data_IF_899810557414
#
_entry.id   IF_899810557414
#
_cell.length_a   1.000
_cell.length_b   1.000
_cell.length_c   1.000
_cell.angle_alpha   90.00
_cell.angle_beta   90.00
_cell.angle_gamma   90.00
#
_symmetry.space_group_name_H-M   'P 1'
#
loop_
_entity.id
_entity.type
_entity.pdbx_description
1 polymer ?
#
# COMPACT_ATOMS: atom_id res chain seq x y z
N UNK A 1 -13.11 3.41 -38.49
CA UNK A 1 -12.16 2.68 -37.98
C UNK A 1 -13.12 3.27 -36.16
N UNK A 2 -12.77 2.10 -35.36
CA UNK A 2 -13.56 2.25 -34.25
C UNK A 2 -12.48 2.32 -33.39
N UNK A 3 -11.87 3.61 -32.74
CA UNK A 3 -10.93 3.17 -31.91
C UNK A 3 -11.50 3.54 -29.86
N UNK A 4 -10.88 2.49 -29.35
CA UNK A 4 -11.70 2.35 -28.06
C UNK A 4 -9.84 2.91 -26.98
N UNK A 5 -10.01 4.44 -26.34
CA UNK A 5 -9.02 4.71 -25.58
C UNK A 5 -8.91 4.23 -24.02
N UNK A 6 -8.27 3.80 -23.80
CA UNK A 6 -8.46 4.21 -22.60
C UNK A 6 -8.65 5.55 -21.76
N UNK A 7 -9.23 5.98 -20.85
CA UNK A 7 -8.74 6.78 -20.00
C UNK A 7 -8.46 7.06 -18.49
N UNK A 8 -7.05 7.50 -18.00
CA UNK A 8 -7.04 7.51 -16.80
C UNK A 8 -7.68 8.34 -15.22
N UNK A 9 -7.95 7.38 -14.73
CA UNK A 9 -8.05 7.86 -13.46
C UNK A 9 -7.97 8.77 -12.67
N UNK A 10 -8.48 10.03 -12.56
CA UNK A 10 -7.64 11.23 -12.26
C UNK A 10 -8.19 11.77 -10.51
N UNK A 11 -9.17 11.05 -10.30
CA UNK A 11 -9.47 11.21 -8.58
C UNK A 11 -8.08 10.30 -7.95
N UNK A 12 -7.93 11.22 -6.57
CA UNK A 12 -6.88 10.35 -5.93
C UNK A 12 -7.54 10.33 -4.38
N UNK A 13 -6.90 9.55 -4.31
CA UNK A 13 -6.88 9.05 -2.54
C UNK A 13 -5.87 8.62 -1.72
N UNK A 14 -6.04 9.06 -0.65
CA UNK A 14 -4.93 9.15 0.59
C UNK A 14 -5.11 7.16 1.03
N UNK A 15 -3.75 6.96 1.17
CA UNK A 15 -4.14 5.46 1.87
C UNK A 15 -2.63 5.62 2.55
N UNK A 16 -3.31 5.24 4.08
CA UNK A 16 -2.31 4.61 4.84
C UNK A 16 -2.48 3.28 5.26
N UNK A 17 -0.87 2.89 4.95
CA UNK A 17 -0.29 2.21 4.91
C UNK A 17 1.08 1.37 6.08
N UNK A 18 1.14 0.47 6.52
CA UNK A 18 2.06 0.32 7.58
C UNK A 18 2.59 -0.81 7.14
N UNK A 19 4.37 -0.56 6.84
CA UNK A 19 5.30 -1.07 6.61
C UNK A 19 6.57 -1.59 7.78
N UNK A 20 5.67 -2.91 7.72
CA UNK A 20 6.78 -4.10 8.04
C UNK A 20 8.54 -4.50 7.99
N UNK A 21 9.09 -4.73 8.22
CA UNK A 21 9.98 -5.40 7.82
C UNK A 21 10.36 -6.90 8.41
N UNK A 22 10.61 -7.83 7.66
CA UNK A 22 10.04 -9.31 7.38
C UNK A 22 11.65 -9.67 8.52
N UNK A 23 12.75 -9.09 8.35
CA UNK A 23 13.49 -9.43 9.48
C UNK A 23 13.85 -9.10 10.36
N UNK A 24 13.16 -7.82 11.19
CA UNK A 24 13.57 -7.30 12.15
C UNK A 24 14.59 -6.26 12.16
N UNK A 25 14.58 -6.22 11.17
CA UNK A 25 15.97 -4.79 11.09
C UNK A 25 15.30 -3.30 10.91
N UNK A 26 14.23 -3.23 11.15
CA UNK A 26 13.70 -1.86 11.57
C UNK A 26 12.34 -1.77 11.56
N UNK A 27 11.91 -0.75 12.70
CA UNK A 27 10.77 -0.51 13.66
C UNK A 27 9.47 -0.33 12.24
N UNK A 28 8.19 -0.69 12.37
CA UNK A 28 7.24 -0.32 11.24
C UNK A 28 7.04 0.95 11.30
N UNK A 29 6.75 1.28 9.88
CA UNK A 29 6.43 2.78 9.63
C UNK A 29 5.11 2.71 8.96
N UNK A 30 4.47 3.76 8.97
CA UNK A 30 3.33 4.46 8.62
C UNK A 30 3.19 5.33 7.08
N UNK A 31 2.86 5.21 6.20
CA UNK A 31 3.00 6.01 5.29
C UNK A 31 1.58 6.05 4.88
N UNK A 32 1.06 7.76 4.35
CA UNK A 32 0.38 7.95 3.87
C UNK A 32 0.54 8.43 1.84
N UNK A 33 0.10 7.21 1.33
CA UNK A 33 0.17 7.16 -0.44
C UNK A 33 -1.30 8.00 -0.98
N UNK A 34 -0.47 8.87 -2.26
CA UNK A 34 -2.14 9.32 -2.60
C UNK A 34 -1.87 8.14 -4.15
N UNK A 35 -2.97 6.95 -4.17
CA UNK A 35 -3.05 6.40 -5.29
C UNK A 35 -4.52 6.68 -5.73
N UNK A 36 -4.31 6.67 -7.15
CA UNK A 36 -5.85 6.60 -8.32
C UNK A 36 -6.92 6.16 -7.20
N UNK A 37 -7.92 6.73 -7.39
CA UNK A 37 -9.22 6.01 -6.59
C UNK A 37 -10.04 5.08 -6.70
N UNK A 38 -8.94 4.84 -8.63
CA UNK A 38 -10.06 3.51 -9.06
C UNK A 38 -8.42 2.94 -10.43
N UNK A 39 -7.26 2.90 -9.08
CA UNK A 39 -6.24 2.53 -9.72
C UNK A 39 -6.36 0.86 -9.20
N UNK A 40 -5.06 0.21 -9.22
CA UNK A 40 -4.65 -0.83 -9.18
C UNK A 40 -3.64 -1.24 -8.07
N UNK A 41 -3.12 -2.12 -7.59
CA UNK A 41 -2.23 -2.17 -7.12
C UNK A 41 -1.05 -2.43 -7.12
N UNK A 42 -0.72 -2.55 -8.43
CA UNK A 42 0.56 -1.83 -9.11
C UNK A 42 0.61 -0.18 -8.46
N UNK A 43 -0.67 0.53 -8.71
CA UNK A 43 -0.26 2.07 -8.37
C UNK A 43 -0.14 2.20 -6.88
N UNK A 44 -0.50 1.58 -5.83
CA UNK A 44 0.12 1.24 -5.04
C UNK A 44 1.32 0.60 -4.19
N UNK A 45 1.61 -0.23 -4.76
CA UNK A 45 3.03 -0.56 -4.82
C UNK A 45 3.76 0.24 -5.07
N UNK A 46 3.62 0.87 -6.28
CA UNK A 46 4.85 2.22 -6.66
C UNK A 46 4.84 3.02 -5.59
N UNK A 47 3.28 3.59 -5.41
CA UNK A 47 3.56 4.81 -4.66
C UNK A 47 4.19 4.51 -3.07
N UNK A 48 4.08 3.43 -2.38
CA UNK A 48 4.83 2.85 -1.57
C UNK A 48 5.98 3.15 -1.89
N UNK A 49 6.51 2.07 -2.87
CA UNK A 49 7.80 1.97 -2.94
C UNK A 49 8.93 3.07 -2.91
N UNK A 50 7.91 4.41 -3.39
CA UNK A 50 8.82 5.86 -3.46
C UNK A 50 8.89 6.10 -1.88
N UNK A 51 7.84 6.19 -1.89
CA UNK A 51 7.53 6.77 -0.01
C UNK A 51 8.55 6.16 1.18
N UNK A 52 8.50 4.76 0.76
CA UNK A 52 9.33 3.85 1.84
C UNK A 52 10.64 4.09 1.11
N UNK A 53 11.44 3.66 0.30
CA UNK A 53 12.45 4.01 -0.18
C UNK A 53 12.99 2.64 -1.06
N UNK A 54 12.22 1.92 -1.17
CA UNK A 54 12.44 0.08 -1.59
C UNK A 54 13.50 0.21 -2.01
N UNK A 55 14.44 -0.92 -1.60
CA UNK A 55 15.44 -1.02 -2.37
C UNK A 55 15.40 -2.09 -3.69
N UNK A 56 16.27 -2.35 -5.06
CA UNK A 56 15.94 -2.75 -5.84
C UNK A 56 15.74 -3.87 -5.47
N UNK A 57 16.09 -4.73 -4.75
CA UNK A 57 16.09 -6.45 -4.25
C UNK A 57 15.33 -6.59 -3.01
N UNK A 58 14.23 -5.70 -2.98
CA UNK A 58 13.25 -5.60 -2.60
C UNK A 58 11.77 -6.30 -3.21
N UNK A 59 10.49 -6.41 -2.33
CA UNK A 59 9.35 -6.06 -2.88
C UNK A 59 8.43 -5.99 -1.77
N UNK A 60 7.25 -5.60 -2.15
CA UNK A 60 6.07 -5.54 -0.90
C UNK A 60 5.02 -6.52 -0.61
N UNK A 61 5.02 -7.04 0.10
CA UNK A 61 3.27 -7.71 -0.34
C UNK A 61 2.84 -7.12 1.00
N UNK A 62 1.37 -6.49 0.08
CA UNK A 62 0.05 -5.84 0.75
C UNK A 62 -0.70 -6.58 1.21
N UNK A 63 -1.82 -6.63 2.15
CA UNK A 63 -2.57 -7.36 2.79
C UNK A 63 -3.45 -6.19 3.57
N UNK A 64 -4.86 -6.88 3.69
CA UNK A 64 -5.69 -6.31 4.71
C UNK A 64 -6.06 -7.43 5.74
N UNK A 65 -5.59 -6.32 6.60
CA UNK A 65 -5.99 -6.69 8.64
C UNK A 65 -7.61 -6.39 8.86
N UNK A 66 -7.95 -7.34 9.55
CA UNK A 66 -9.26 -7.44 10.35
C UNK A 66 -8.74 -8.21 11.35
N UNK A 67 -9.30 -7.53 12.35
CA UNK A 67 -9.01 -7.84 14.05
C UNK A 67 -8.01 -8.62 14.28
N UNK A 68 -6.92 -7.86 13.79
CA UNK A 68 -5.87 -8.53 14.47
C UNK A 68 -5.27 -9.85 13.43
N UNK A 69 -6.09 -10.36 12.47
CA UNK A 69 -5.65 -11.27 11.60
C UNK A 69 -5.28 -10.99 10.13
N UNK A 70 -4.82 -11.53 9.46
CA UNK A 70 -4.61 -10.90 7.66
C UNK A 70 -5.78 -11.66 7.04
N UNK A 71 -6.87 -11.04 6.73
CA UNK A 71 -8.22 -11.18 5.91
C UNK A 71 -8.20 -12.05 4.36
N UNK A 72 -6.85 -10.67 3.77
CA UNK A 72 -6.67 -10.91 2.64
C UNK A 72 -5.40 -10.79 1.84
N UNK A 73 -4.77 -11.41 1.19
CA UNK A 73 -3.48 -10.35 0.56
C UNK A 73 -3.72 -10.19 -0.79
N UNK A 74 -3.33 -9.14 -1.28
CA UNK A 74 -3.15 -8.39 -2.48
C UNK A 74 -2.49 -8.64 -3.34
N UNK A 75 -2.18 -9.87 -3.83
CA UNK A 75 -1.47 -10.21 -4.84
C UNK A 75 -1.04 -9.91 -6.60
N UNK A 76 -2.62 -9.87 -6.55
CA UNK A 76 -2.11 -9.66 -8.45
C UNK A 76 -1.82 -8.00 -8.62
N UNK A 77 -1.12 -7.58 -9.53
CA UNK A 77 -0.54 -6.31 -9.24
C UNK A 77 -2.02 -5.48 -10.44
N UNK A 78 -2.94 -6.04 -10.81
CA UNK A 78 -3.91 -5.75 -11.55
C UNK A 78 -5.40 -5.14 -10.57
N UNK A 79 -4.99 -6.06 -8.88
CA UNK A 79 -6.10 -6.33 -7.87
C UNK A 79 -6.59 -4.56 -8.10
N UNK A 80 -7.90 -4.52 -8.02
CA UNK A 80 -8.44 -3.20 -7.95
C UNK A 80 -8.16 -2.71 -6.98
N UNK A 81 -7.60 -1.32 -6.15
CA UNK A 81 -7.62 -0.56 -4.83
C UNK A 81 -8.82 0.03 -4.65
N UNK A 82 -9.98 -0.01 -5.36
CA UNK A 82 -11.34 0.72 -5.01
C UNK A 82 -11.58 -0.48 -4.17
N UNK A 83 -11.76 -1.76 -3.85
CA UNK A 83 -11.96 -2.46 -3.15
C UNK A 83 -11.79 -2.44 -1.54
N UNK A 84 -10.70 -1.52 -1.30
CA UNK A 84 -10.36 -1.14 -0.20
C UNK A 84 -10.78 0.36 0.77
N UNK A 85 -12.30 -0.20 1.60
CA UNK A 85 -12.70 0.71 2.45
C UNK A 85 -12.52 1.74 3.05
N UNK A 86 -12.83 2.70 3.33
CA UNK A 86 -13.10 3.83 4.81
C UNK A 86 -13.07 2.83 5.78
N UNK A 87 -11.67 3.29 6.60
CA UNK A 87 -11.43 2.20 8.04
C UNK A 87 -10.86 0.92 7.61
N UNK A 88 -10.93 0.23 6.37
CA UNK A 88 -9.82 -1.11 6.41
C UNK A 88 -8.43 -1.19 7.11
N UNK A 89 -7.63 -1.85 7.31
CA UNK A 89 -6.48 -1.72 7.71
C UNK A 89 -5.14 -2.30 6.99
N UNK A 90 -4.87 -1.70 6.45
CA UNK A 90 -3.75 -2.12 5.45
C UNK A 90 -2.00 -2.37 5.84
N UNK A 91 -1.44 -3.63 6.03
CA UNK A 91 -0.11 -3.92 6.17
C UNK A 91 0.74 -4.02 4.87
N UNK A 92 2.17 -3.72 4.70
CA UNK A 92 2.69 -4.10 3.88
C UNK A 92 4.29 -4.72 4.19
N UNK A 93 4.41 -5.76 3.92
CA UNK A 93 5.57 -6.36 4.60
C UNK A 93 6.47 -6.45 3.18
N UNK A 94 8.16 -5.86 3.86
CA UNK A 94 9.03 -5.43 2.58
C UNK A 94 10.05 -7.27 2.64
N UNK A 95 9.86 -7.43 1.77
CA UNK A 95 10.71 -8.81 1.99
C UNK A 95 11.87 -8.99 0.19
N UNK A 96 12.59 -9.69 0.59
CA UNK A 96 13.57 -9.72 -0.55
C UNK A 96 13.11 -10.44 -1.80
N UNK A 97 14.03 -9.99 -2.90
CA UNK A 97 12.97 -10.65 -3.90
C UNK A 97 13.19 -11.72 -3.84
N UNK A 98 14.46 -12.60 -3.87
CA UNK A 98 14.67 -13.96 -3.09
C UNK A 98 13.39 -14.84 -2.81
N UNK A 99 12.75 -14.25 -2.26
CA UNK A 99 11.63 -14.81 -0.92
C UNK A 99 10.34 -14.57 -1.88
N UNK A 100 10.16 -14.05 -3.12
CA UNK A 100 8.65 -13.51 -3.51
C UNK A 100 8.33 -14.68 -3.71
N UNK A 101 8.52 -16.25 -3.70
CA UNK A 101 7.97 -17.96 -3.84
C UNK A 101 8.04 -18.80 -3.09
N UNK A 102 8.69 -18.02 -1.38
CA UNK A 102 9.09 -18.81 -0.82
C UNK A 102 7.88 -18.74 0.01
N UNK A 103 8.04 -20.14 0.99
CA UNK A 103 7.16 -20.51 1.96
C UNK A 103 7.44 -19.30 3.12
N UNK A 104 6.17 -18.71 3.83
CA UNK A 104 5.66 -17.83 4.50
C UNK A 104 5.43 -18.31 6.05
N UNK A 105 6.09 -17.49 7.24
CA UNK A 105 5.28 -18.01 8.32
C UNK A 105 4.54 -16.38 8.82
N UNK A 106 3.67 -16.88 9.06
CA UNK A 106 2.46 -15.17 9.42
C UNK A 106 2.42 -15.50 10.91
N UNK A 107 2.84 -14.79 12.27
CA UNK A 107 2.34 -14.70 13.08
C UNK A 107 1.78 -14.20 13.64
N UNK A 108 0.39 -14.55 15.19
CA UNK A 108 -0.59 -13.67 15.38
C UNK A 108 -0.41 -13.70 16.83
N UNK A 109 -0.68 -12.80 17.24
CA UNK A 109 -0.31 -13.18 18.56
C UNK A 109 -2.10 -12.91 19.46
N UNK A 110 -1.65 -13.19 20.77
CA UNK A 110 -2.60 -13.60 21.71
C UNK A 110 -2.64 -13.63 23.32
N UNK A 111 -3.28 -12.94 24.02
CA UNK A 111 -3.29 -12.45 25.36
C UNK A 111 -4.13 -13.12 26.33
N UNK A 112 -4.21 -13.26 27.64
CA UNK A 112 -4.99 -13.64 28.35
C UNK A 112 -5.96 -12.37 28.62
N UNK A 113 -7.15 -12.09 28.93
CA UNK A 113 -7.68 -10.99 29.54
C UNK A 113 -8.65 -11.74 30.63
N UNK A 114 -8.88 -11.28 32.03
CA UNK A 114 -9.23 -12.03 33.12
C UNK A 114 -10.54 -10.70 32.83
N UNK A 115 -11.91 -11.36 32.70
CA UNK A 115 -12.88 -10.29 32.87
C UNK A 115 -13.33 -10.90 34.14
N UNK A 116 -13.53 -9.74 35.04
CA UNK A 116 -14.44 -10.05 36.58
C UNK A 116 -15.39 -9.84 35.97
N UNK A 117 -16.36 -10.66 35.69
CA UNK A 117 -17.37 -10.60 36.08
C UNK A 117 -18.32 -11.84 36.13
N UNK A 118 -19.04 -11.70 37.50
CA UNK A 118 -19.93 -12.45 38.50
C UNK A 118 -19.73 -14.08 38.27
N UNK A 119 -18.32 -14.36 39.14
CA UNK A 119 -18.28 -15.57 40.00
C UNK A 119 -17.43 -16.93 38.96
N UNK A 120 -17.59 -17.23 37.57
CA UNK A 120 -17.12 -17.62 36.84
C UNK A 120 -15.76 -17.02 35.97
N UNK A 121 -15.08 -17.66 36.71
CA UNK A 121 -13.07 -17.61 35.58
C UNK A 121 -13.43 -17.63 34.49
N UNK A 122 -14.26 -17.75 33.97
CA UNK A 122 -13.98 -18.05 31.85
C UNK A 122 -12.54 -17.21 31.74
N UNK A 123 -11.19 -17.86 31.09
CA UNK A 123 -10.12 -16.97 30.80
C UNK A 123 -10.58 -16.86 29.16
N UNK A 124 -10.66 -15.51 28.50
CA UNK A 124 -11.06 -15.55 27.28
C UNK A 124 -9.75 -14.79 27.00
N UNK A 125 -9.52 -16.04 25.50
CA UNK A 125 -8.18 -15.08 24.61
C UNK A 125 -8.46 -14.33 23.81
N UNK A 126 -7.80 -13.06 23.74
CA UNK A 126 -7.90 -12.10 22.48
C UNK A 126 -6.92 -11.58 21.89
N UNK A 127 -7.02 -11.90 20.86
CA UNK A 127 -6.22 -11.81 19.31
C UNK A 127 -6.06 -10.14 19.56
N UNK A 128 -4.15 -9.58 19.37
CA UNK A 128 -3.75 -8.41 19.97
C UNK A 128 -2.90 -8.07 18.67
N UNK A 129 -2.61 -6.90 18.29
CA UNK A 129 -1.33 -6.63 17.73
C UNK A 129 -1.52 -6.50 16.02
N UNK A 130 -1.11 -5.73 15.27
CA UNK A 130 -0.57 -6.60 13.61
C UNK A 130 0.33 -7.62 13.37
N UNK A 131 -0.14 -8.52 12.68
CA UNK A 131 0.52 -10.07 12.54
C UNK A 131 1.85 -9.32 12.01
N UNK A 132 2.60 -10.84 12.14
CA UNK A 132 4.06 -10.33 11.52
C UNK A 132 4.44 -11.59 10.71
N UNK A 133 5.19 -11.10 10.55
CA UNK A 133 5.48 -12.06 8.72
C UNK A 133 6.94 -12.53 8.38
N UNK A 134 7.30 -13.23 7.84
CA UNK A 134 9.09 -13.51 7.50
C UNK A 134 8.66 -14.68 6.92
N UNK A 135 9.94 -15.10 5.95
CA UNK A 135 10.10 -16.03 5.01
C UNK A 135 10.73 -17.51 5.88
N UNK A 136 10.49 -18.70 5.76
CA UNK A 136 10.79 -19.59 6.54
C UNK A 136 11.91 -20.31 5.91
N UNK A 137 12.83 -21.15 6.88
CA UNK A 137 13.84 -21.16 6.59
C UNK A 137 14.32 -22.54 5.66
N UNK A 138 15.07 -23.24 5.38
CA UNK A 138 15.15 -24.84 4.70
C UNK A 138 14.74 -25.67 5.47
N UNK A 139 14.87 -25.62 6.78
CA UNK A 139 14.68 -26.49 7.79
C UNK A 139 13.92 -25.88 8.97
N UNK A 140 12.46 -25.95 9.24
CA UNK A 140 11.72 -25.58 10.00
C UNK A 140 11.77 -26.55 11.45
N UNK A 141 12.00 -25.93 12.67
CA UNK A 141 11.99 -26.30 13.64
C UNK A 141 11.22 -25.63 14.72
N UNK A 142 10.71 -25.57 15.63
CA UNK A 142 10.34 -24.94 17.05
C UNK A 142 11.21 -24.33 17.44
N UNK A 143 12.92 -24.36 17.42
CA UNK A 143 13.69 -23.65 17.58
C UNK A 143 13.20 -22.06 16.34
N UNK A 144 13.51 -22.85 15.74
CA UNK A 144 13.98 -21.58 14.00
C UNK A 144 13.00 -20.45 14.35
N UNK A 145 11.81 -20.94 14.35
CA UNK A 145 10.29 -20.19 14.45
C UNK A 145 10.51 -19.23 15.34
N UNK A 146 10.41 -19.90 16.69
CA UNK A 146 11.16 -19.11 18.21
C UNK A 146 11.81 -18.00 17.49
N UNK A 147 13.07 -17.93 17.06
CA UNK A 147 14.72 -17.28 16.81
C UNK A 147 13.99 -15.83 15.69
N UNK A 148 12.93 -16.57 14.92
CA UNK A 148 12.84 -15.67 13.57
C UNK A 148 11.73 -14.89 14.36
N UNK A 149 10.73 -15.04 15.38
CA UNK A 149 10.05 -14.07 15.89
C UNK A 149 10.94 -13.74 16.51
N UNK A 150 11.78 -13.61 17.88
CA UNK A 150 12.56 -13.30 18.75
C UNK A 150 13.02 -11.97 17.84
N UNK A 151 13.55 -12.21 16.66
CA UNK A 151 14.42 -11.32 15.84
C UNK A 151 13.58 -10.12 14.96
N UNK A 152 12.49 -10.62 14.56
CA UNK A 152 11.12 -9.93 14.65
C UNK A 152 10.55 -8.50 15.64
N UNK A 153 10.93 -9.29 16.84
CA UNK A 153 10.80 -8.61 17.94
C UNK A 153 11.64 -7.54 18.28
N UNK A 154 12.82 -7.66 17.79
CA UNK A 154 14.26 -6.73 18.20
C UNK A 154 13.78 -5.45 17.75
N UNK A 155 12.73 -4.81 17.01
CA UNK A 155 12.63 -3.21 17.07
C UNK A 155 11.80 -3.17 18.40
N UNK A 156 11.33 -3.92 18.92
CA UNK A 156 10.36 -3.44 20.15
C UNK A 156 10.84 -3.86 21.47
N UNK A 157 11.83 -3.79 21.57
CA UNK A 157 12.21 -4.55 23.06
C UNK A 157 12.36 -2.66 23.88
N UNK A 158 11.63 -2.71 24.80
CA UNK A 158 11.64 -1.51 25.76
C UNK A 158 13.17 -1.59 26.69
N UNK A 159 14.16 -0.47 26.14
CA UNK A 159 15.45 -0.52 26.42
C UNK A 159 15.38 -0.44 28.61
N UNK A 160 16.20 -1.42 29.29
CA UNK A 160 16.24 -1.10 30.74
C UNK A 160 17.03 0.06 30.73
N UNK A 161 16.48 1.26 30.79
CA UNK A 161 17.45 2.42 30.83
C UNK A 161 16.40 3.80 30.57
N UNK A 162 15.43 3.89 31.26
CA UNK A 162 14.51 5.29 31.25
C UNK A 162 14.00 5.56 32.72
N UNK A 163 14.66 5.30 33.32
CA UNK A 163 14.17 6.42 34.74
C UNK A 163 14.64 7.17 35.12
N UNK A 164 14.72 8.46 35.19
CA UNK A 164 14.66 10.14 35.43
C UNK A 164 15.08 10.21 34.06
N UNK A 165 13.90 11.50 33.32
CA UNK A 165 13.76 12.82 33.78
C UNK A 165 11.83 12.80 33.42
N UNK A 166 11.56 12.90 34.03
CA UNK A 166 9.72 13.91 34.56
C UNK A 166 10.36 14.69 35.75
N UNK A 167 10.23 15.87 34.89
CA UNK A 167 10.35 17.10 35.66
C UNK A 167 10.42 18.26 35.04
N UNK A 168 9.19 18.75 34.17
CA UNK A 168 8.55 19.71 34.97
C UNK A 168 7.54 19.78 33.73
N UNK A 169 6.45 21.00 33.23
CA UNK A 169 5.56 20.87 34.16
C UNK A 169 4.10 21.27 33.60
N UNK A 170 2.98 20.83 34.42
CA UNK A 170 1.28 21.25 33.99
C UNK A 170 0.70 21.91 35.67
N UNK A 171 1.08 23.15 35.20
CA UNK A 171 -0.55 23.96 35.67
C UNK A 171 -0.51 25.16 35.32
N UNK A 172 -1.55 25.70 35.26
CA UNK A 172 -2.30 26.76 34.40
C UNK A 172 -1.90 27.83 35.48
N UNK A 173 -2.07 29.26 34.47
CA UNK A 173 -2.81 30.42 34.13
C UNK A 173 -2.04 31.91 33.93
N UNK A 174 -3.01 32.50 32.58
CA UNK A 174 -3.27 34.06 32.86
C UNK A 174 -1.71 34.84 32.91
N UNK A 175 -1.71 35.38 31.47
CA UNK A 175 -2.02 36.96 31.08
C UNK A 175 -0.36 37.90 30.67
N UNK A 176 -0.92 37.99 29.39
CA UNK A 176 -1.18 39.12 28.12
C UNK A 176 0.14 39.70 28.30
N UNK A 177 1.22 39.94 27.65
CA UNK A 177 1.16 41.36 27.04
C UNK A 177 2.82 41.32 26.39
N UNK A 178 3.58 41.35 24.77
CA UNK A 178 4.23 41.95 24.21
C UNK A 178 4.20 43.44 24.83
N UNK A 179 5.66 44.57 23.84
CA UNK A 179 6.95 43.40 22.89
C UNK A 179 8.13 44.13 23.28
N UNK A 180 8.89 43.79 22.45
CA UNK A 180 10.09 44.76 22.32
C UNK A 180 11.65 44.82 23.11
N UNK A 181 12.77 44.62 23.35
CA UNK A 181 13.53 45.37 22.39
C UNK A 181 14.71 44.67 22.20
N UNK A 182 15.79 45.19 21.10
CA UNK A 182 16.73 45.25 20.41
C UNK A 182 18.16 44.62 21.59
N UNK A 183 18.85 43.86 20.34
CA UNK A 183 20.55 43.96 20.32
C UNK A 183 20.96 43.34 21.71
N UNK A 184 22.26 42.80 21.71
CA UNK A 184 23.36 43.07 20.82
C UNK A 184 24.45 42.11 21.40
N UNK A 185 25.18 41.22 19.89
CA UNK A 185 26.48 41.55 20.10
C UNK A 185 27.56 40.76 20.99
N UNK A 186 28.34 39.59 20.74
CA UNK A 186 29.57 39.74 20.71
C UNK A 186 30.36 38.78 21.86
N UNK A 187 31.39 37.60 21.25
CA UNK A 187 32.42 37.89 21.50
C UNK A 187 32.80 37.21 23.13
N UNK A 188 33.25 35.31 22.65
CA UNK A 188 34.30 34.82 22.34
C UNK A 188 35.73 34.62 23.56
N UNK A 189 36.44 33.61 23.73
CA UNK A 189 37.27 33.25 24.06
C UNK A 189 37.68 33.73 25.22
N UNK A 190 38.45 32.83 26.05
CA UNK A 190 39.21 31.26 25.62
C UNK A 190 39.98 31.26 27.36
N UNK A 191 40.74 30.14 27.25
CA UNK A 191 41.40 29.27 27.89
C UNK A 191 41.72 30.45 29.64
N UNK A 192 42.50 28.87 30.70
CA UNK A 192 43.27 28.14 30.78
C UNK A 192 43.45 27.71 31.85
N UNK A 193 43.98 26.59 32.69
CA UNK A 193 44.71 25.76 33.62
C UNK A 193 44.19 27.04 35.01
N UNK A 194 44.30 25.50 36.13
CA UNK A 194 45.33 24.87 37.01
C UNK A 194 44.65 24.12 37.38
N UNK A 195 45.75 22.58 37.62
CA UNK A 195 45.05 21.93 38.92
C UNK A 195 45.98 22.15 40.25
N UNK A 196 46.52 21.20 40.82
CA UNK A 196 45.72 20.15 41.66
C UNK A 196 45.72 20.22 43.14
N UNK A 197 45.68 18.90 43.49
CA UNK A 197 45.92 18.12 45.28
C UNK A 197 44.66 18.91 45.73
N UNK A 198 44.33 18.19 46.93
CA UNK A 198 44.81 16.57 47.43
C UNK A 198 43.55 15.99 48.73
N UNK A 199 43.85 15.22 48.72
CA UNK A 199 43.66 14.51 50.11
C UNK A 199 42.91 13.37 50.68
N UNK A 200 43.60 12.06 50.68
CA UNK A 200 43.51 11.21 51.63
C UNK A 200 42.26 10.63 52.11
N UNK A 201 41.65 9.52 51.73
CA UNK A 201 42.04 7.91 52.80
C UNK A 201 41.35 8.07 54.41
N UNK A 202 40.56 7.48 54.56
CA UNK A 202 40.75 5.69 54.39
C UNK A 202 39.62 4.61 54.61
N UNK A 203 39.83 3.56 53.99
CA UNK A 203 39.66 2.34 55.09
C UNK A 203 37.96 2.01 56.07
N UNK A 204 37.42 0.59 55.55
CA UNK A 204 37.89 -0.35 55.91
C UNK A 204 36.90 -1.96 55.36
N UNK A 205 37.05 -2.41 54.22
CA UNK A 205 37.76 -4.22 54.78
C UNK A 205 36.60 -4.77 55.42
N UNK A 206 36.41 -5.87 54.50
CA UNK A 206 36.38 -7.69 55.39
C UNK A 206 36.61 -8.34 54.03
N UNK A 207 37.65 -8.90 53.63
CA UNK A 207 37.74 -10.13 52.84
C UNK A 207 37.05 -11.61 53.70
N UNK A 208 36.59 -12.51 53.01
CA UNK A 208 37.80 -13.67 53.07
C UNK A 208 36.78 -15.05 52.33
N UNK A 209 36.87 -15.36 51.29
CA UNK A 209 37.58 -16.42 50.70
C UNK A 209 37.24 -17.48 49.59
N UNK A 210 38.23 -17.52 48.32
CA UNK A 210 38.13 -18.12 47.34
C UNK A 210 38.05 -19.87 47.66
N UNK A 211 37.65 -20.47 46.34
CA UNK A 211 37.93 -21.92 46.57
C UNK A 211 37.36 -22.44 44.92
N UNK A 212 38.34 -23.76 44.42
CA UNK A 212 38.71 -23.40 42.92
C UNK A 212 37.76 -23.92 41.28
N UNK A 213 38.24 -23.53 40.48
CA UNK A 213 38.22 -23.90 38.99
C UNK A 213 36.93 -24.89 38.68
N UNK A 214 36.21 -24.33 37.68
CA UNK A 214 35.85 -24.69 36.16
C UNK A 214 35.74 -23.90 35.48
N UNK A 215 36.92 -23.99 34.19
CA UNK A 215 36.95 -23.42 33.44
C UNK A 215 35.68 -24.26 32.63
N UNK A 216 34.26 -23.46 31.80
CA UNK A 216 33.83 -23.79 30.41
C UNK A 216 33.22 -22.21 30.30
N UNK A 217 33.35 -21.85 28.94
CA UNK A 217 33.15 -20.88 28.00
C UNK A 217 31.70 -19.85 27.82
N UNK A 218 31.48 -19.17 27.47
CA UNK A 218 30.65 -18.00 27.35
C UNK A 218 29.90 -18.36 26.22
N UNK A 219 29.08 -17.68 26.70
CA UNK A 219 27.64 -16.88 25.33
C UNK A 219 26.40 -18.07 25.73
N UNK A 220 25.83 -17.69 26.92
CA UNK A 220 24.04 -18.09 26.82
C UNK A 220 23.55 -17.74 27.73
N UNK A 221 23.16 -16.20 28.55
CA UNK A 221 22.42 -15.69 29.64
C UNK A 221 20.91 -15.64 28.78
N UNK A 222 21.06 -14.59 27.84
CA UNK A 222 19.19 -13.82 27.10
C UNK A 222 18.22 -14.47 26.70
N UNK A 223 18.70 -15.76 25.98
CA UNK A 223 18.07 -16.56 25.11
C UNK A 223 17.29 -17.44 25.87
N UNK A 224 17.53 -17.83 26.82
CA UNK A 224 16.87 -18.96 28.00
C UNK A 224 15.28 -17.89 29.00
N UNK A 225 15.58 -17.25 28.78
CA UNK A 225 14.82 -16.15 29.46
C UNK A 225 13.58 -15.90 28.69
N UNK A 226 14.13 -15.45 27.15
CA UNK A 226 12.99 -15.09 26.56
C UNK A 226 12.13 -16.34 25.97
N UNK A 227 12.72 -17.41 25.97
CA UNK A 227 12.18 -18.68 26.17
C UNK A 227 10.64 -19.08 27.02
N UNK A 228 10.61 -18.24 28.00
CA UNK A 228 9.74 -18.37 28.94
C UNK A 228 8.69 -17.08 29.19
N UNK A 229 9.16 -16.10 28.04
CA UNK A 229 7.72 -15.13 27.61
C UNK A 229 6.93 -15.49 26.44
N UNK A 230 7.23 -16.29 25.68
CA UNK A 230 6.20 -16.74 24.65
C UNK A 230 6.12 -18.39 24.73
N UNK A 231 4.69 -18.64 23.73
CA UNK A 231 4.34 -20.17 23.76
C UNK A 231 3.86 -20.42 22.33
N UNK A 232 4.10 -21.06 21.35
CA UNK A 232 3.92 -21.21 20.04
C UNK A 232 2.90 -22.72 19.84
N UNK A 233 1.98 -22.20 18.61
CA UNK A 233 0.73 -23.15 18.57
C UNK A 233 0.46 -23.04 16.86
N UNK A 234 0.48 -24.36 16.34
CA UNK A 234 -0.14 -24.28 15.13
C UNK A 234 -1.74 -23.94 14.71
N UNK A 235 -1.63 -23.41 13.81
CA UNK A 235 -3.51 -22.88 13.74
C UNK A 235 -3.69 -23.60 12.10
N UNK A 236 -4.23 -24.22 12.87
CA UNK A 236 -4.99 -25.14 11.49
C UNK A 236 -5.84 -24.57 10.84
N UNK A 237 -5.87 -25.06 9.06
CA UNK A 237 -6.79 -24.40 8.37
C UNK A 237 -8.08 -24.63 8.48
N UNK A 238 -8.69 -25.69 9.18
CA UNK A 238 -9.89 -26.14 9.34
C UNK A 238 -10.88 -25.45 10.29
N UNK A 239 -10.59 -24.95 11.24
CA UNK A 239 -11.64 -23.81 12.09
C UNK A 239 -11.90 -24.63 13.06
N UNK A 240 -11.71 -25.72 13.40
CA UNK A 240 -12.00 -26.46 14.55
C UNK A 240 -10.68 -26.16 15.71
N UNK A 241 -10.98 -25.75 16.96
CA UNK A 241 -10.07 -24.85 17.64
C UNK A 241 -9.31 -25.29 18.18
N UNK A 242 -8.64 -26.24 17.57
CA UNK A 242 -7.50 -27.50 18.16
C UNK A 242 -6.61 -26.72 17.48
N UNK A 243 -5.91 -26.08 18.63
CA UNK A 243 -4.20 -25.60 18.42
C UNK A 243 -3.41 -26.89 19.03
N UNK A 244 -2.61 -27.34 18.21
CA UNK A 244 -1.19 -28.05 18.55
C UNK A 244 -0.49 -27.07 18.49
N UNK A 245 0.38 -27.25 20.30
CA UNK A 245 1.53 -26.84 20.86
C UNK A 245 3.03 -26.97 19.92
N UNK A 246 3.79 -26.08 19.72
CA UNK A 246 5.11 -26.51 19.27
C UNK A 246 5.78 -26.73 20.04
N UNK A 247 6.88 -27.84 20.27
CA UNK A 247 7.30 -27.89 21.54
C UNK A 247 8.64 -28.00 20.34
N UNK A 248 9.98 -26.99 21.03
CA UNK A 248 11.02 -26.51 21.20
C UNK A 248 12.04 -27.54 19.93
N UNK A 249 11.47 -29.06 19.74
CA UNK A 249 12.32 -30.10 19.45
C UNK A 249 11.82 -31.28 18.72
N UNK A 250 10.55 -30.79 18.54
CA UNK A 250 9.38 -31.52 17.91
C UNK A 250 8.72 -31.51 16.51
N UNK A 251 9.02 -29.66 15.94
CA UNK A 251 8.78 -29.83 14.52
C UNK A 251 9.59 -29.83 13.71
N UNK A 252 9.66 -30.80 12.48
CA UNK A 252 10.94 -30.96 12.27
C UNK A 252 10.11 -31.13 10.48
N UNK A 253 9.77 -29.92 9.74
CA UNK A 253 9.29 -29.68 8.34
C UNK A 253 10.77 -29.40 7.17
N UNK A 254 10.44 -30.22 6.54
CA UNK A 254 11.44 -29.29 5.41
C UNK A 254 10.16 -28.43 4.34
N UNK A 255 11.12 -27.32 4.22
CA UNK A 255 11.21 -26.53 3.28
C UNK A 255 9.65 -27.02 2.11
N UNK A 256 9.91 -27.79 1.81
CA UNK A 256 9.11 -28.68 -0.01
C UNK A 256 8.06 -29.09 0.39
N UNK A 257 7.65 -29.65 1.82
CA UNK A 257 6.70 -29.89 2.46
C UNK A 257 5.69 -28.98 3.10
N UNK A 258 6.07 -27.82 3.24
CA UNK A 258 5.62 -26.97 4.22
C UNK A 258 4.43 -26.13 3.28
N UNK A 259 3.58 -26.04 3.86
CA UNK A 259 2.08 -25.08 3.46
C UNK A 259 2.63 -23.65 2.96
N UNK A 260 2.42 -22.71 1.83
CA UNK A 260 3.01 -21.57 1.08
C UNK A 260 3.02 -20.89 2.24
N UNK A 261 1.76 -20.56 3.53
CA UNK A 261 1.94 -19.69 4.71
C UNK A 261 1.69 -20.69 5.67
N UNK A 262 2.30 -20.55 6.62
CA UNK A 262 2.09 -21.17 7.72
C UNK A 262 2.07 -19.90 9.10
N UNK A 263 0.85 -20.70 9.07
CA UNK A 263 0.11 -19.60 10.11
C UNK A 263 0.30 -19.86 12.30
N UNK A 264 1.43 -19.52 12.19
CA UNK A 264 1.22 -19.78 14.34
C UNK A 264 0.49 -18.76 14.80
N UNK A 265 0.74 -18.96 16.15
CA UNK A 265 -0.75 -18.44 16.84
C UNK A 265 0.93 -18.32 18.19
N UNK A 266 0.58 -17.24 18.72
CA UNK A 266 2.17 -16.57 19.81
C UNK A 266 1.76 -16.18 20.71
N UNK A 267 1.24 -17.22 22.08
CA UNK A 267 0.66 -16.68 23.36
C UNK A 267 2.17 -16.33 24.05
N UNK A 268 1.57 -14.61 24.15
CA UNK A 268 2.30 -13.73 25.17
C UNK A 268 2.21 -14.36 26.65
N UNK A 269 3.10 -14.29 27.46
CA UNK A 269 2.79 -14.45 28.85
C UNK A 269 3.28 -13.39 29.46
N UNK A 270 2.60 -13.24 31.18
CA UNK A 270 2.72 -11.85 31.69
C UNK A 270 3.82 -11.68 31.64
N UNK A 271 4.92 -11.71 31.62
CA UNK A 271 6.74 -10.89 31.91
C UNK A 271 6.42 -10.69 30.14
N UNK A 272 6.38 -10.83 28.81
CA UNK A 272 6.58 -10.49 27.91
C UNK A 272 5.91 -9.00 27.33
N UNK A 273 4.61 -8.92 28.09
CA UNK A 273 4.10 -7.35 28.10
C UNK A 273 4.81 -6.28 29.32
N UNK A 274 5.66 -6.27 29.80
CA UNK A 274 6.51 -5.49 30.20
C UNK A 274 8.13 -5.39 29.75
N UNK A 275 8.88 -6.32 28.96
CA UNK A 275 9.61 -6.07 28.03
C UNK A 275 9.47 -5.62 26.34
N UNK A 276 7.81 -5.62 25.94
CA UNK A 276 8.15 -5.31 24.96
C UNK A 276 6.98 -4.12 24.24
N UNK A 277 7.50 -2.95 23.73
CA UNK A 277 6.23 -1.96 23.65
C UNK A 277 5.20 -2.59 23.01
N UNK A 278 4.08 -2.72 22.90
CA UNK A 278 3.02 -3.25 22.47
C UNK A 278 1.96 -2.31 21.52
N UNK A 279 2.26 -1.07 21.80
CA UNK A 279 1.21 0.13 21.37
C UNK A 279 1.72 0.63 19.94
N UNK A 280 3.07 0.25 19.61
CA UNK A 280 3.12 0.44 17.88
C UNK A 280 2.56 -0.76 17.46
N UNK A 281 2.28 -2.02 17.72
CA UNK A 281 1.80 -3.46 16.95
C UNK A 281 -0.17 -3.01 17.49
N UNK A 282 -0.50 -2.52 18.06
CA UNK A 282 -1.64 -2.59 18.97
C UNK A 282 -2.34 -1.18 18.00
N UNK A 283 -1.89 -1.06 16.82
CA UNK A 283 -2.96 0.34 16.29
C UNK A 283 -2.37 0.39 14.59
N UNK A 284 -2.74 -0.41 14.02
CA UNK A 284 -2.57 -0.01 12.29
C UNK A 284 -3.57 0.78 12.44
N UNK A 285 -3.00 2.45 11.33
CA UNK A 285 -4.29 3.05 11.22
C UNK A 285 -4.74 2.71 10.51
N UNK A 286 -6.21 3.43 10.15
CA UNK A 286 -7.19 2.96 9.31
C UNK A 286 -6.81 3.77 8.22
N UNK A 287 -7.45 3.34 6.74
CA UNK A 287 -7.57 4.05 5.62
C UNK A 287 -8.29 5.31 6.54
N UNK A 288 -8.06 6.34 6.18
CA UNK A 288 -8.45 7.58 6.20
C UNK A 288 -9.40 7.61 5.56
N UNK A 289 -10.78 8.23 5.80
CA UNK A 289 -11.79 8.73 4.91
C UNK A 289 -11.03 10.37 4.35
N UNK A 290 -11.98 9.96 2.84
CA UNK A 290 -11.16 10.71 1.77
C UNK A 290 -11.77 11.86 2.20
N UNK A 291 -10.50 12.76 2.47
CA UNK A 291 -10.42 13.88 2.40
C UNK A 291 -10.27 14.83 0.74
N UNK A 292 -11.16 15.10 0.47
CA UNK A 292 -11.31 15.61 -0.58
C UNK A 292 -10.51 16.86 -0.56
N UNK A 293 -9.14 16.24 -0.95
CA UNK A 293 -8.38 17.95 -1.39
C UNK A 293 -9.33 18.78 -2.32
N UNK A 294 -9.05 20.07 -1.49
CA UNK A 294 -9.83 21.08 -2.12
C UNK A 294 -9.64 20.99 -3.86
N UNK A 295 -10.72 20.59 -4.73
CA UNK A 295 -10.43 21.12 -6.36
C UNK A 295 -9.34 22.18 -6.87
N UNK A 296 -8.18 21.58 -6.71
CA UNK A 296 -7.08 22.06 -7.53
C UNK A 296 -7.21 22.09 -8.68
N UNK A 297 -7.43 23.01 -9.45
CA UNK A 297 -7.26 22.27 -11.29
C UNK A 297 -7.85 21.11 -11.87
N UNK A 298 -8.84 21.08 -12.27
CA UNK A 298 -9.46 19.19 -13.13
C UNK A 298 -8.46 18.73 -13.59
N UNK A 299 -7.82 18.23 -13.00
CA UNK A 299 -7.23 16.85 -13.55
C UNK A 299 -7.40 16.40 -14.63
N UNK A 300 -7.96 17.06 -15.82
CA UNK A 300 -7.99 17.00 -17.05
C UNK A 300 -6.80 15.99 -18.09
N UNK A 301 -7.69 15.43 -18.79
CA UNK A 301 -6.47 14.64 -19.65
C UNK A 301 -6.55 15.05 -21.52
N UNK A 302 -5.76 15.14 -21.95
CA UNK A 302 -5.83 15.21 -23.43
C UNK A 302 -6.83 14.24 -24.03
N UNK A 303 -6.66 14.26 -25.01
CA UNK A 303 -7.14 13.12 -25.87
C UNK A 303 -6.63 12.77 -26.60
N UNK A 304 -5.40 13.68 -27.00
CA UNK A 304 -3.85 12.79 -27.46
C UNK A 304 -2.96 12.12 -26.21
N UNK A 305 -3.46 12.38 -24.87
CA UNK A 305 -2.61 11.62 -23.60
C UNK A 305 -3.31 9.99 -23.93
N UNK A 306 -4.60 10.27 -23.89
CA UNK A 306 -5.19 8.68 -24.22
C UNK A 306 -5.01 7.93 -25.56
N UNK A 307 -4.78 8.59 -26.84
CA UNK A 307 -4.28 7.93 -27.72
C UNK A 307 -2.79 7.61 -27.52
N UNK A 308 -1.92 8.03 -26.74
CA UNK A 308 -0.70 7.96 -26.98
C UNK A 308 -0.78 6.51 -26.28
N UNK A 309 -1.34 6.37 -24.56
CA UNK A 309 -1.99 5.26 -24.42
C UNK A 309 -2.09 4.35 -24.71
N UNK A 310 -3.15 4.13 -25.60
CA UNK A 310 -3.50 3.02 -26.46
C UNK A 310 -2.33 2.78 -27.69
N UNK A 311 -1.09 3.45 -27.55
CA UNK A 311 -0.50 3.25 -28.98
C UNK A 311 0.70 2.76 -28.56
N UNK A 312 0.79 2.78 -26.95
CA UNK A 312 2.02 2.41 -25.93
C UNK A 312 2.34 0.90 -25.95
N UNK A 313 3.15 0.51 -26.58
CA UNK A 313 3.67 -1.17 -26.39
C UNK A 313 3.73 -1.64 -24.60
N UNK A 314 2.82 -2.53 -24.77
CA UNK A 314 3.02 -3.11 -23.22
C UNK A 314 3.10 -4.64 -23.29
N UNK A 315 3.37 -5.44 -22.03
CA UNK A 315 3.75 -6.50 -22.01
C UNK A 315 1.73 -7.22 -21.57
N UNK A 316 1.54 -8.69 -22.26
CA UNK A 316 0.20 -9.34 -22.13
C UNK A 316 0.79 -9.63 -20.60
N UNK A 317 -0.80 -10.01 -20.65
CA UNK A 317 -0.99 -10.10 -18.66
C UNK A 317 -1.18 -11.72 -18.65
N UNK A 318 -0.89 -12.04 -17.51
CA UNK A 318 -0.92 -13.89 -17.28
C UNK A 318 -1.94 -14.66 -17.99
N UNK A 319 -3.19 -13.73 -17.89
CA UNK A 319 -3.90 -14.72 -18.51
C UNK A 319 -4.54 -14.66 -20.01
N UNK A 320 -3.71 -13.44 -20.93
CA UNK A 320 -3.62 -13.35 -22.27
C UNK A 320 -2.49 -13.78 -23.23
N UNK A 321 -1.22 -14.47 -22.34
CA UNK A 321 0.01 -14.85 -22.59
C UNK A 321 -0.12 -15.38 -24.61
N UNK A 322 0.71 -14.75 -24.94
CA UNK A 322 0.84 -15.52 -26.83
C UNK A 322 1.25 -16.36 -26.68
N UNK A 323 0.66 -17.50 -27.55
CA UNK A 323 1.46 -18.85 -28.22
C UNK A 323 2.17 -18.75 -28.95
N UNK A 324 3.48 -18.71 -28.76
CA UNK A 324 4.68 -18.73 -29.21
C UNK A 324 4.58 -19.90 -30.34
N UNK A 325 4.49 -19.50 -32.04
CA UNK A 325 4.78 -20.62 -32.39
C UNK A 325 6.22 -21.69 -32.97
N UNK A 326 7.13 -20.64 -32.18
CA UNK A 326 8.31 -21.16 -32.43
C UNK A 326 9.03 -21.78 -31.11
N UNK A 327 8.25 -21.33 -29.76
CA UNK A 327 8.48 -21.70 -28.43
C UNK A 327 7.46 -22.99 -28.27
N UNK A 328 6.46 -23.14 -29.05
CA UNK A 328 5.12 -24.02 -28.48
C UNK A 328 4.59 -23.96 -27.19
N UNK A 329 4.92 -22.69 -26.58
CA UNK A 329 4.27 -22.63 -25.00
C UNK A 329 3.69 -20.88 -24.83
N UNK A 330 3.11 -20.88 -24.17
CA UNK A 330 2.55 -19.47 -23.99
C UNK A 330 3.69 -18.63 -23.03
N UNK A 331 3.83 -17.40 -23.88
CA UNK A 331 4.61 -16.57 -23.18
C UNK A 331 4.10 -14.95 -23.48
N UNK A 332 4.64 -14.57 -22.45
CA UNK A 332 4.29 -13.08 -21.70
C UNK A 332 5.25 -12.25 -23.13
N UNK A 333 4.51 -12.14 -23.86
CA UNK A 333 5.14 -11.15 -25.33
C UNK A 333 4.81 -9.31 -25.13
N UNK A 334 6.03 -9.13 -25.56
CA UNK A 334 4.93 -7.51 -25.64
C UNK A 334 4.21 -7.06 -27.43
N UNK A 335 3.40 -6.16 -26.85
CA UNK A 335 2.02 -5.66 -27.67
C UNK A 335 2.25 -4.72 -27.81
N UNK A 336 2.14 -3.82 -29.06
CA UNK A 336 2.02 -2.49 -29.63
C UNK A 336 1.24 -2.88 -30.57
N UNK A 337 -0.07 -1.48 -30.67
CA UNK A 337 -0.96 -1.35 -31.96
C UNK A 337 -0.38 0.07 -32.33
N UNK A 338 -0.61 0.20 -33.66
CA UNK A 338 0.10 1.52 -34.48
C UNK A 338 -1.36 1.71 -35.46
N UNK A 339 -1.55 3.33 -35.67
CA UNK A 339 -2.42 3.45 -37.22
C UNK A 339 -2.08 3.03 -38.67
N UNK A 340 -2.22 2.54 -38.87
CA UNK A 340 -2.30 2.34 -40.55
C UNK A 340 -3.13 2.88 -41.71
N UNK A 341 -4.75 2.91 -41.33
CA UNK A 341 -5.11 4.20 -42.30
C UNK A 341 -6.32 4.77 -41.60
N UNK A 342 -6.43 6.05 -41.71
CA UNK A 342 -7.67 6.52 -41.41
C UNK A 342 -9.40 6.73 -42.31
N UNK A 343 -10.20 5.95 -40.83
CA UNK A 343 -11.41 6.16 -41.93
C UNK A 343 -11.99 7.67 -42.11
N UNK A 344 -13.20 7.93 -42.95
CA UNK A 344 -14.10 9.35 -43.61
C UNK A 344 -15.16 9.48 -42.24
N UNK A 345 -15.15 8.34 -41.93
CA UNK A 345 -15.68 8.47 -40.24
C UNK A 345 -15.01 7.72 -39.22
N UNK A 346 -14.76 8.75 -38.25
CA UNK A 346 -13.74 8.06 -36.81
C UNK A 346 -15.07 8.07 -35.92
N UNK A 347 -14.57 6.89 -35.46
CA UNK A 347 -15.45 6.72 -33.85
C UNK A 347 -14.59 6.16 -32.54
N UNK A 348 -14.50 7.36 -31.73
CA UNK A 348 -13.62 6.89 -30.80
C UNK A 348 -14.40 7.01 -29.28
N UNK A 349 -14.35 6.12 -28.50
CA UNK A 349 -14.62 5.52 -27.72
C UNK A 349 -14.05 5.75 -26.61
N UNK A 350 -14.13 6.69 -24.98
CA UNK A 350 -13.40 6.37 -24.16
C UNK A 350 -13.62 5.64 -23.09
N UNK A 351 -13.01 4.85 -22.13
CA UNK A 351 -13.33 3.28 -21.99
C UNK A 351 -13.48 4.11 -20.52
N UNK A 352 -14.70 4.52 -20.06
CA UNK A 352 -14.79 4.54 -18.79
C UNK A 352 -15.67 3.76 -17.83
N UNK A 353 -16.17 2.34 -18.44
CA UNK A 353 -16.69 1.61 -17.64
C UNK A 353 -15.29 0.75 -17.26
N UNK A 354 -15.51 0.42 -15.82
CA UNK A 354 -14.89 -0.72 -16.04
C UNK A 354 -15.34 -1.97 -15.16
N UNK A 355 -14.85 -3.20 -15.37
CA UNK A 355 -15.75 -4.34 -14.96
C UNK A 355 -14.43 -5.65 -13.70
N UNK A 356 -14.91 -5.39 -12.64
CA UNK A 356 -14.43 -6.72 -12.06
C UNK A 356 -15.57 -7.33 -11.36
N UNK A 357 -15.10 -8.75 -11.42
CA UNK A 357 -16.13 -10.22 -10.54
C UNK A 357 -16.89 -9.13 -9.47
N UNK A 358 -16.52 -8.13 -9.03
CA UNK A 358 -16.95 -7.67 -7.65
C UNK A 358 -18.22 -6.22 -7.95
N UNK A 359 -16.96 -5.40 -8.97
CA UNK A 359 -17.64 -3.79 -9.00
C UNK A 359 -17.94 -3.90 -10.42
N UNK A 360 -18.71 -2.53 -10.73
CA UNK A 360 -18.81 -1.73 -11.55
C UNK A 360 -18.62 -0.37 -11.64
N UNK A 361 -17.63 0.16 -12.16
CA UNK A 361 -17.61 1.68 -12.23
C UNK A 361 -16.99 1.92 -13.15
N UNK A 362 -17.50 3.67 -13.08
CA UNK A 362 -17.73 4.85 -14.59
C UNK A 362 -16.62 5.97 -13.79
N UNK A 363 -15.41 5.85 -14.50
CA UNK A 363 -14.64 7.08 -14.32
C UNK A 363 -15.65 8.53 -14.99
N UNK A 364 -15.14 9.37 -14.51
CA UNK A 364 -15.78 11.02 -14.48
C UNK A 364 -14.37 11.74 -15.12
N UNK A 365 -13.46 10.89 -15.14
CA UNK A 365 -12.47 12.01 -15.62
C UNK A 365 -12.86 12.82 -17.11
N UNK A 366 -12.65 14.62 -17.03
CA UNK A 366 -12.85 14.96 -17.86
C UNK A 366 -11.90 14.64 -19.02
N UNK A 367 -12.01 14.72 -20.15
CA UNK A 367 -11.13 14.39 -21.30
C UNK A 367 -11.55 15.79 -21.96
N UNK A 368 -10.20 16.19 -22.57
CA UNK A 368 -10.53 17.35 -23.42
C UNK A 368 -10.20 17.02 -24.73
N UNK A 369 -11.03 17.25 -25.61
CA UNK A 369 -11.00 17.09 -27.17
C UNK A 369 -11.24 17.90 -28.08
N UNK A 370 -10.56 18.19 -29.22
CA UNK A 370 -10.80 19.42 -30.13
C UNK A 370 -11.92 19.23 -30.44
N UNK A 371 -12.91 20.18 -30.56
CA UNK A 371 -14.43 20.20 -31.46
C UNK A 371 -14.27 20.64 -33.18
N UNK A 372 -13.12 21.04 -33.35
CA UNK A 372 -12.16 21.46 -34.84
C UNK A 372 -10.72 20.68 -34.79
N UNK A 373 -10.60 20.65 -35.93
CA UNK A 373 -8.89 20.22 -36.55
C UNK A 373 -8.36 19.25 -35.61
N UNK A 374 -9.06 18.33 -35.10
CA UNK A 374 -8.28 17.10 -35.24
C UNK A 374 -7.39 16.44 -35.53
N UNK A 375 -5.80 16.72 -35.41
CA UNK A 375 -4.90 16.18 -36.25
C UNK A 375 -4.22 14.84 -35.58
N UNK A 376 -4.24 13.65 -36.81
CA UNK A 376 -3.83 12.42 -36.54
C UNK A 376 -3.11 12.23 -37.22
N UNK A 377 -1.96 13.09 -38.40
CA UNK A 377 -1.16 12.95 -39.21
C UNK A 377 0.35 12.35 -38.55
N UNK A 378 0.49 12.97 -37.22
CA UNK A 378 1.81 12.13 -36.29
C UNK A 378 1.29 10.78 -36.03
N UNK A 379 0.21 9.97 -35.62
CA UNK A 379 0.43 8.89 -35.33
C UNK A 379 -0.08 7.82 -36.37
N UNK A 380 0.10 7.95 -37.46
CA UNK A 380 -0.32 6.86 -38.96
C UNK A 380 1.15 6.64 -39.14
N UNK A 381 1.28 5.20 -39.54
CA UNK A 381 2.58 4.33 -39.40
C UNK A 381 2.56 4.88 -41.08
N UNK A 382 1.50 4.97 -42.15
CA UNK A 382 2.07 4.68 -42.96
C UNK A 382 1.93 5.84 -43.72
N UNK A 383 3.30 6.98 -43.90
CA UNK A 383 3.43 7.67 -44.66
C UNK A 383 2.82 7.92 -46.29
N UNK A 384 3.07 6.98 -46.66
CA UNK A 384 2.38 7.33 -48.54
C UNK A 384 1.10 7.79 -48.63
N UNK A 385 1.00 8.64 -49.58
CA UNK A 385 -0.15 9.38 -50.29
C UNK A 385 -1.57 9.20 -49.57
N UNK A 386 -1.48 9.83 -48.10
CA UNK A 386 -2.88 9.52 -47.57
C UNK A 386 -3.55 10.91 -47.29
N UNK A 387 -4.93 10.55 -47.56
CA UNK A 387 -5.92 11.95 -47.41
C UNK A 387 -6.06 12.42 -46.40
N UNK A 388 -6.83 13.57 -45.84
CA UNK A 388 -6.49 15.00 -45.00
C UNK A 388 -6.73 13.96 -43.81
N UNK A 389 -5.44 14.16 -42.48
CA UNK A 389 -5.49 13.30 -41.46
C UNK A 389 -6.35 14.04 -40.18
N UNK A 390 -6.90 15.45 -40.78
CA UNK A 390 -7.96 16.47 -39.83
C UNK A 390 -8.90 15.91 -39.72
N UNK A 391 -9.44 16.12 -38.73
CA UNK A 391 -10.89 15.72 -38.56
C UNK A 391 -12.02 17.01 -37.66
N UNK A 392 -13.07 16.79 -38.07
CA UNK A 392 -14.11 17.84 -37.06
C UNK A 392 -15.43 16.89 -36.39
N UNK A 393 -15.37 17.06 -35.44
CA UNK A 393 -16.35 16.76 -34.43
C UNK A 393 -17.73 17.17 -34.55
N UNK A 394 -18.47 16.00 -35.19
CA UNK A 394 -20.16 16.55 -35.64
C UNK A 394 -20.84 15.88 -34.64
N UNK A 395 -20.72 14.83 -33.75
CA UNK A 395 -21.42 14.11 -32.69
C UNK A 395 -21.07 13.91 -31.49
N UNK A 396 -21.21 13.66 -30.31
CA UNK A 396 -21.18 12.88 -29.09
C UNK A 396 -22.34 12.63 -28.60
N UNK A 397 -21.88 11.26 -27.78
CA UNK A 397 -22.43 10.46 -27.01
C UNK A 397 -22.64 10.63 -25.80
N UNK A 398 -23.16 11.48 -24.92
CA UNK A 398 -23.04 11.57 -23.56
C UNK A 398 -23.59 10.97 -22.76
N UNK A 399 -22.63 10.64 -21.59
CA UNK A 399 -23.61 9.18 -20.41
C UNK A 399 -23.36 9.89 -19.18
N UNK A 400 -24.51 9.85 -18.32
CA UNK A 400 -25.01 10.25 -17.31
C UNK A 400 -25.13 9.14 -16.38
N UNK A 401 -24.77 9.40 -14.84
CA UNK A 401 -24.95 8.37 -14.11
C UNK A 401 -24.37 7.00 -14.01
N UNK A 402 -24.57 5.88 -13.15
CA UNK A 402 -23.40 4.45 -12.84
C UNK A 402 -23.79 3.05 -13.93
N UNK A 403 -23.31 2.70 -14.03
CA UNK A 403 -23.05 1.33 -14.80
C UNK A 403 -24.94 0.63 -14.18
N UNK A 404 -25.19 0.80 -12.95
CA UNK A 404 -26.20 -0.10 -12.53
C UNK A 404 -27.62 0.91 -12.55
N UNK A 405 -27.52 1.74 -13.43
CA UNK A 405 -28.55 2.81 -14.15
C UNK A 405 -27.79 4.26 -14.60
N UNK A 406 -28.52 4.48 -16.05
CA UNK A 406 -27.96 5.98 -16.57
C UNK A 406 -28.74 6.08 -17.47
N UNK A 407 -28.12 7.38 -18.22
CA UNK A 407 -29.46 8.08 -19.19
C UNK A 407 -28.18 8.27 -20.01
N UNK A 408 -28.44 8.20 -21.00
CA UNK A 408 -27.11 9.00 -22.42
C UNK A 408 -28.34 9.50 -22.96
N UNK A 409 -27.36 11.38 -23.60
CA UNK A 409 -28.00 12.14 -24.45
C UNK A 409 -27.11 12.29 -25.65
N UNK A 410 -27.50 12.98 -26.92
CA UNK A 410 -26.69 13.26 -28.09
C UNK A 410 -26.57 14.78 -28.25
N UNK A 411 -25.30 15.36 -28.03
CA UNK A 411 -24.82 16.39 -28.75
C UNK A 411 -23.99 16.06 -30.57
N UNK A 412 -24.90 17.18 -31.54
CA UNK A 412 -25.12 16.73 -32.63
C UNK A 412 -24.65 18.22 -32.99
N UNK A 413 -23.83 18.23 -34.26
CA UNK A 413 -23.77 19.21 -35.25
C UNK A 413 -24.43 19.34 -36.32
N UNK A 414 -25.28 20.06 -36.31
CA UNK A 414 -26.21 20.77 -37.69
C UNK A 414 -25.94 21.45 -38.63
N UNK A 415 -25.20 20.85 -39.57
CA UNK A 415 -24.62 21.85 -40.97
C UNK A 415 -25.41 22.70 -41.10
N UNK A 416 -27.07 22.34 -41.56
CA UNK A 416 -27.78 23.43 -42.74
C UNK A 416 -28.05 24.64 -41.50
N UNK A 417 -28.58 24.55 -40.05
CA UNK A 417 -28.59 25.28 -38.93
C UNK A 417 -27.27 26.09 -38.30
N UNK A 418 -25.87 25.71 -38.66
CA UNK A 418 -25.05 25.62 -38.59
C UNK A 418 -24.30 25.81 -37.00
N UNK A 419 -24.91 24.78 -36.09
CA UNK A 419 -25.30 25.02 -34.46
C UNK A 419 -24.99 23.52 -34.28
N UNK A 420 -24.76 23.64 -32.99
CA UNK A 420 -25.08 22.41 -31.65
C UNK A 420 -26.64 22.11 -31.22
N UNK A 421 -27.21 21.15 -31.62
CA UNK A 421 -27.93 20.81 -30.37
C UNK A 421 -27.98 19.70 -29.88
N UNK A 422 -28.71 19.56 -28.27
CA UNK A 422 -28.44 18.34 -27.70
C UNK A 422 -30.53 17.76 -27.94
N UNK A 423 -29.80 16.06 -27.74
CA UNK A 423 -30.88 15.29 -27.88
C UNK A 423 -30.98 14.65 -26.65
N UNK A 424 -32.32 14.90 -26.06
CA UNK A 424 -32.44 14.44 -24.70
C UNK A 424 -33.99 13.54 -24.68
N UNK A 425 -33.66 12.53 -25.49
CA UNK A 425 -35.09 11.89 -25.78
C UNK A 425 -35.83 12.12 -26.97
N UNK A 426 -37.60 12.83 -26.24
CA UNK A 426 -38.12 13.71 -27.15
C UNK A 426 -38.07 15.03 -27.17
N UNK A 427 -37.19 15.86 -26.12
CA UNK A 427 -36.66 17.12 -26.17
C UNK A 427 -35.39 17.28 -26.81
N UNK A 428 -35.71 18.18 -28.05
CA UNK A 428 -34.28 18.50 -28.39
C UNK A 428 -33.68 20.29 -28.51
N UNK A 429 -33.02 20.37 -27.59
CA UNK A 429 -32.62 22.01 -27.39
C UNK A 429 -31.39 22.88 -28.04
N UNK A 430 -31.30 23.79 -28.26
CA UNK A 430 -29.96 24.57 -29.06
C UNK A 430 -29.10 24.21 -28.00
N UNK A 431 -27.66 24.35 -28.14
CA UNK A 431 -26.78 23.88 -27.41
C UNK A 431 -25.38 24.45 -27.97
N UNK A 432 -24.80 25.30 -26.55
CA UNK A 432 -23.33 26.69 -27.25
C UNK A 432 -22.30 25.48 -27.09
N UNK A 433 -21.13 26.02 -28.09
CA UNK A 433 -20.46 24.88 -28.64
C UNK A 433 -19.08 25.09 -27.27
N UNK A 434 -19.12 25.88 -26.66
CA UNK A 434 -18.72 25.61 -24.62
C UNK A 434 -19.24 24.42 -24.04
N UNK A 435 -20.12 24.40 -24.11
CA UNK A 435 -21.33 23.06 -23.44
C UNK A 435 -21.21 21.61 -23.81
N UNK A 436 -19.79 21.52 -25.35
CA UNK A 436 -19.61 20.31 -25.35
C UNK A 436 -19.26 19.41 -25.18
N UNK A 437 -18.03 20.07 -24.51
CA UNK A 437 -16.79 19.20 -23.83
C UNK A 437 -17.32 18.94 -21.79
N UNK A 438 -17.74 17.91 -21.67
CA UNK A 438 -18.08 17.60 -20.73
C UNK A 438 -17.70 16.08 -20.17
N UNK A 439 -17.69 15.88 -18.48
CA UNK A 439 -17.43 14.66 -18.46
C UNK A 439 -17.94 13.35 -18.65
N UNK A 440 -19.22 13.95 -19.29
CA UNK A 440 -20.17 12.95 -19.93
C UNK A 440 -19.83 12.29 -21.14
N UNK A 441 -18.99 12.88 -22.03
CA UNK A 441 -18.34 12.63 -23.42
C UNK A 441 -18.40 11.20 -22.72
N UNK A 442 -18.53 10.04 -23.92
CA UNK A 442 -19.03 8.93 -24.32
C UNK A 442 -18.00 8.24 -24.88
N UNK A 443 -19.01 9.01 -26.36
CA UNK A 443 -18.16 8.36 -27.69
C UNK A 443 -18.03 9.43 -28.51
N UNK A 444 -17.01 10.04 -29.26
CA UNK A 444 -16.92 11.44 -29.88
C UNK A 444 -16.78 10.63 -31.35
N UNK A 445 -17.33 11.37 -32.38
CA UNK A 445 -18.03 11.14 -33.81
C UNK A 445 -17.15 12.06 -34.20
N UNK A 446 -16.53 11.78 -35.29
CA UNK A 446 -15.71 12.43 -36.05
C UNK A 446 -15.82 12.49 -37.40
N UNK A 447 -15.40 13.46 -38.62
CA UNK A 447 -15.81 12.92 -39.19
C UNK A 447 -14.41 13.90 -40.75
N UNK A 448 -13.78 13.43 -41.12
CA UNK A 448 -12.60 14.05 -42.14
C UNK A 448 -13.00 15.30 -42.98
N UNK A 449 -12.16 16.09 -42.73
CA UNK A 449 -12.28 17.37 -43.18
C UNK A 449 -11.75 17.12 -45.04
#
# INVERSE_FOLDING_TARGET
MYLSLPVPSTAKRVMTVTVFSTDGSREPCSYDVSVPKFGTLSDLVQALSIVCLLGDDEILLVTEVYNNCIIRYLEEPSDSVSLLRDGDKLAAYRLPKRHEKSPLVVFTHQHFVQHSSDGNLTPQMREFEAPLLAALPEEISGLSLQDIYLKLLSPFQLSNGASSLNDCMESNSDSVDTPSDSGSINFQNSQLEDGPESNHCSASECEVTKGPDDLYDGVSGSNKEAHMDFEFYLKSERGEGQQQKIEINELHLLLETAPSRLHVNVHWLQNASRKYATSMLNNLPEIHKLELIPKGTEDSVALHGCLEAFLKEEPLGPEDMWYCPRCKKHQQAMKKLDLWRLPEVLVIHLKRFSYTQFTRNKLETFVDFPTVDLDLSSYVADKSEQPSSHYRLYAVSNHYGNMGGGHYTASIYHEEGKGWYKFDDDCVTPMSEDSIKTPAAYVLFYRRE
#
